data_IF_574682838282
#
_entry.id   IF_574682838282
#
_cell.length_a   1.000
_cell.length_b   1.000
_cell.length_c   1.000
_cell.angle_alpha   90.00
_cell.angle_beta   90.00
_cell.angle_gamma   90.00
#
_symmetry.space_group_name_H-M   'P 1'
#
loop_
_entity.id
_entity.type
_entity.pdbx_description
1 polymer ?
#
# COMPACT_ATOMS: atom_id res chain seq x y z
N UNK A 1 -3.87 12.59 -17.09
CA UNK A 1 -3.63 12.45 -15.68
C UNK A 1 -2.68 11.38 -16.26
N UNK A 2 -1.41 11.61 -15.55
CA UNK A 2 -0.49 10.92 -15.04
C UNK A 2 -0.38 9.43 -14.45
N UNK A 3 0.74 8.34 -15.36
CA UNK A 3 0.22 7.08 -14.84
C UNK A 3 0.36 6.60 -13.71
N UNK A 4 1.15 7.18 -12.72
CA UNK A 4 1.32 7.44 -11.02
C UNK A 4 -0.32 7.75 -10.34
N UNK A 5 -0.73 9.11 -11.02
CA UNK A 5 -2.40 9.48 -10.18
C UNK A 5 -3.04 8.38 -10.76
N UNK A 6 -3.63 7.49 -11.87
CA UNK A 6 -4.11 6.78 -12.18
C UNK A 6 -3.99 5.27 -11.20
N UNK A 7 -2.64 5.24 -10.75
CA UNK A 7 -2.24 3.87 -10.18
C UNK A 7 -2.61 4.37 -8.67
N UNK A 8 -2.45 5.43 -8.12
CA UNK A 8 -3.09 6.18 -6.89
C UNK A 8 -4.40 5.83 -6.34
N UNK A 9 -5.12 6.83 -7.30
CA UNK A 9 -6.83 6.17 -6.93
C UNK A 9 -7.14 5.29 -7.47
N UNK A 10 -6.71 4.19 -8.20
CA UNK A 10 -6.83 3.03 -8.49
C UNK A 10 -6.98 1.88 -7.20
N UNK A 11 -5.41 2.20 -6.36
CA UNK A 11 -5.71 1.59 -5.03
C UNK A 11 -6.41 2.41 -3.98
N UNK A 12 -6.49 3.57 -4.24
CA UNK A 12 -7.63 4.20 -2.79
C UNK A 12 -8.85 3.41 -3.23
N UNK A 13 -9.19 3.63 -4.61
CA UNK A 13 -10.31 2.75 -5.22
C UNK A 13 -10.91 1.43 -4.60
N UNK A 14 -10.19 0.42 -4.74
CA UNK A 14 -9.74 -0.53 -4.30
C UNK A 14 -10.09 -0.86 -2.85
N UNK A 15 -8.91 -0.18 -2.44
CA UNK A 15 -9.25 0.12 -1.02
C UNK A 15 -10.27 0.14 0.08
N UNK A 16 -11.06 1.48 -0.51
CA UNK A 16 -12.48 1.51 -0.26
C UNK A 16 -13.44 0.51 0.04
N UNK A 17 -13.53 0.05 -1.12
CA UNK A 17 -14.54 -0.87 -1.76
C UNK A 17 -14.01 -1.98 -0.74
N UNK A 18 -12.74 -2.41 -0.72
CA UNK A 18 -12.41 -3.83 0.11
C UNK A 18 -12.77 -3.30 1.78
N UNK A 19 -13.18 -1.96 2.05
CA UNK A 19 -13.16 -1.55 3.65
C UNK A 19 -12.23 -1.89 3.70
N UNK A 20 -11.17 -1.67 3.77
CA UNK A 20 -9.07 -1.61 4.19
C UNK A 20 -8.47 -0.12 5.33
N UNK A 21 -8.80 -0.25 5.82
CA UNK A 21 -7.84 0.68 6.87
C UNK A 21 -6.76 1.16 6.27
N UNK A 22 -7.01 2.68 5.15
CA UNK A 22 -5.52 3.24 4.62
C UNK A 22 -5.11 4.54 5.40
N UNK A 23 -4.27 4.56 6.19
CA UNK A 23 -3.09 5.86 6.47
C UNK A 23 -2.53 6.72 5.28
N UNK A 24 -2.96 7.47 5.28
CA UNK A 24 -2.45 8.39 3.97
C UNK A 24 -1.79 9.75 4.65
N UNK A 25 -1.33 10.79 3.56
CA UNK A 25 -0.44 11.85 3.90
C UNK A 25 -1.54 12.92 4.41
N UNK A 26 -2.67 13.05 4.23
CA UNK A 26 -3.97 14.01 4.25
C UNK A 26 -3.80 13.94 5.77
N UNK A 27 -3.44 12.74 6.66
CA UNK A 27 -3.53 12.68 8.22
C UNK A 27 -2.53 13.27 8.83
N UNK A 28 -1.28 14.24 8.07
CA UNK A 28 -0.39 14.74 8.28
C UNK A 28 -0.15 16.00 9.44
N UNK A 29 0.64 15.33 10.65
CA UNK A 29 1.09 16.11 11.62
C UNK A 29 2.04 15.19 12.69
N UNK A 30 1.02 13.86 12.40
CA UNK A 30 1.62 13.11 14.27
C UNK A 30 2.82 11.68 13.69
N UNK A 31 1.87 11.24 11.95
CA UNK A 31 2.81 9.57 12.29
C UNK A 31 4.19 9.80 11.39
N UNK A 32 4.82 9.36 12.44
CA UNK A 32 6.60 8.94 12.19
C UNK A 32 6.49 7.27 12.07
N UNK A 33 6.66 6.81 10.79
CA UNK A 33 7.07 5.89 10.42
C UNK A 33 8.44 5.39 10.52
N UNK A 34 8.37 4.29 11.48
CA UNK A 34 9.93 3.34 11.76
C UNK A 34 9.71 2.86 10.53
N UNK A 35 10.78 2.11 9.50
CA UNK A 35 10.98 1.72 8.84
C UNK A 35 11.74 0.30 9.07
N UNK A 36 11.95 0.38 10.69
CA UNK A 36 12.94 -0.39 10.80
C UNK A 36 13.15 -1.94 10.95
N UNK A 37 13.99 -2.92 10.13
CA UNK A 37 14.29 -4.07 10.23
C UNK A 37 13.26 -5.22 10.18
N UNK A 38 12.59 -5.08 8.76
CA UNK A 38 11.97 -5.96 8.21
C UNK A 38 13.09 -6.95 7.63
N UNK A 39 12.87 -8.24 8.05
CA UNK A 39 13.67 -9.12 7.62
C UNK A 39 13.39 -9.43 6.25
N UNK A 40 12.14 -9.45 5.54
CA UNK A 40 11.73 -9.97 4.60
C UNK A 40 10.88 -8.64 3.77
N UNK A 41 11.25 -8.17 2.50
CA UNK A 41 10.64 -7.03 1.83
C UNK A 41 10.57 -7.60 0.93
N UNK A 42 8.54 -7.83 0.69
CA UNK A 42 8.19 -8.21 -0.97
C UNK A 42 7.54 -7.32 -1.41
N UNK A 43 7.80 -6.64 -2.78
CA UNK A 43 7.67 -5.91 -3.62
C UNK A 43 6.45 -6.22 -5.03
N UNK A 44 5.70 -5.60 -4.65
CA UNK A 44 4.57 -5.86 -6.24
C UNK A 44 4.82 -4.44 -7.02
N UNK A 45 4.79 -4.98 -8.21
CA UNK A 45 4.83 -3.62 -9.08
C UNK A 45 4.25 -4.04 -10.23
N UNK A 46 3.31 -2.12 -10.24
CA UNK A 46 1.91 -2.43 -11.22
C UNK A 46 2.50 -1.85 -12.29
N UNK A 47 1.86 -2.72 -13.35
CA UNK A 47 2.47 -2.70 -14.98
C UNK A 47 0.81 -2.61 -15.69
N UNK A 48 0.04 -1.93 -14.96
CA UNK A 48 -1.11 -1.68 -16.17
C UNK A 48 -2.01 -3.27 -15.62
N UNK A 49 -1.55 -3.89 -14.33
CA UNK A 49 -2.69 -4.68 -14.27
C UNK A 49 -3.00 -4.74 -13.02
N UNK A 50 -4.33 -4.39 -12.81
CA UNK A 50 -5.19 -4.80 -11.66
C UNK A 50 -4.83 -5.62 -10.43
N UNK A 51 -4.97 -6.89 -11.21
CA UNK A 51 -4.40 -8.28 -10.15
C UNK A 51 -3.76 -7.92 -9.09
N UNK A 52 -2.48 -7.26 -9.22
CA UNK A 52 -1.04 -6.71 -8.62
C UNK A 52 -1.35 -6.09 -7.39
N UNK A 53 -2.86 -5.19 -7.60
CA UNK A 53 -3.26 -3.84 -6.47
C UNK A 53 -3.90 -4.55 -5.56
N UNK A 54 -5.04 -5.67 -6.05
CA UNK A 54 -5.94 -6.97 -5.34
C UNK A 54 -5.38 -7.81 -4.39
N UNK A 55 -4.18 -8.43 -5.22
CA UNK A 55 -2.82 -9.50 -4.38
C UNK A 55 -2.77 -8.32 -3.37
N UNK A 56 -2.19 -7.48 -3.66
CA UNK A 56 -1.49 -6.52 -2.38
C UNK A 56 -2.74 -6.32 -1.45
N UNK A 57 -3.91 -5.46 -1.82
CA UNK A 57 -4.41 -5.55 -0.79
C UNK A 57 -5.30 -6.71 -0.11
N UNK A 58 -5.26 -7.58 -0.74
CA UNK A 58 -5.97 -8.65 -0.30
C UNK A 58 -4.47 -9.40 1.32
N UNK A 59 -3.36 -9.09 1.19
CA UNK A 59 -2.46 -9.35 2.16
C UNK A 59 -2.49 -8.12 3.34
N UNK A 60 -3.52 -7.36 3.25
CA UNK A 60 -3.66 -6.64 4.53
C UNK A 60 -4.76 -6.93 4.85
N UNK A 61 -5.91 -7.79 4.17
CA UNK A 61 -7.56 -8.55 4.79
C UNK A 61 -6.64 -9.20 5.25
N UNK A 62 -5.60 -10.23 4.92
CA UNK A 62 -5.32 -11.41 5.27
C UNK A 62 -4.73 -11.44 6.61
N UNK A 63 -3.66 -10.56 6.80
CA UNK A 63 -3.19 -10.32 7.80
C UNK A 63 -3.66 -9.00 8.94
N UNK A 64 -5.09 -8.91 8.76
CA UNK A 64 -6.18 -7.94 9.58
C UNK A 64 -4.76 -6.83 10.16
N UNK A 65 -4.32 -6.27 8.74
CA UNK A 65 -3.30 -5.08 9.18
C UNK A 65 -3.42 -3.60 8.25
N UNK A 66 -3.16 -2.60 8.61
CA UNK A 66 -3.42 -1.27 7.63
C UNK A 66 -2.62 -1.02 6.56
N UNK A 67 -2.91 -0.09 5.74
CA UNK A 67 -2.25 -0.16 4.32
C UNK A 67 -1.60 1.57 5.05
N UNK A 68 -0.25 1.52 4.68
CA UNK A 68 0.18 3.47 4.73
C UNK A 68 0.52 3.92 3.37
N UNK A 69 -0.16 5.10 2.96
CA UNK A 69 0.27 5.51 1.55
C UNK A 69 1.50 6.82 2.29
N UNK A 70 2.46 6.18 1.10
CA UNK A 70 3.47 7.66 1.60
C UNK A 70 4.16 7.61 0.33
N UNK A 71 3.66 9.35 -0.32
CA UNK A 71 4.06 9.58 -1.71
C UNK A 71 3.35 8.89 -2.61
N UNK A 72 4.02 8.15 -3.55
CA UNK A 72 3.82 7.36 -4.78
C UNK A 72 3.36 5.55 -4.67
N UNK A 73 3.81 5.07 -3.12
CA UNK A 73 4.15 4.26 -2.48
C UNK A 73 2.85 3.81 -1.39
N UNK A 74 2.54 2.29 -2.01
CA UNK A 74 1.81 2.00 -0.72
C UNK A 74 2.81 0.89 -0.07
N UNK A 75 2.36 0.85 1.39
CA UNK A 75 3.02 -0.39 2.07
C UNK A 75 2.50 -0.82 3.18
N UNK A 76 2.45 -2.48 3.53
CA UNK A 76 2.03 -3.02 4.55
C UNK A 76 2.92 -3.74 5.15
N UNK A 77 2.99 -3.03 6.99
CA UNK A 77 3.50 -4.00 8.04
C UNK A 77 2.98 -4.90 7.96
N UNK A 78 3.40 -6.35 8.32
CA UNK A 78 3.40 -6.86 9.16
C UNK A 78 4.74 -8.38 9.90
N UNK A 79 4.52 -7.68 10.94
CA UNK A 79 5.90 -9.04 11.32
C UNK A 79 6.95 -8.32 11.28
N UNK A 80 7.86 -9.04 11.13
CA UNK A 80 9.22 -8.94 10.15
C UNK A 80 9.49 -8.62 8.70
N UNK A 81 8.02 -8.52 8.32
CA UNK A 81 7.88 -8.19 6.13
C UNK A 81 7.24 -7.18 6.55
N UNK A 82 7.57 -6.81 5.20
CA UNK A 82 7.10 -5.47 4.87
C UNK A 82 7.07 -5.85 2.98
N UNK A 83 5.57 -5.98 3.06
CA UNK A 83 4.93 -5.54 1.16
C UNK A 83 5.28 -4.24 0.99
N UNK A 84 5.43 -4.42 -0.11
CA UNK A 84 5.32 -2.72 -0.69
C UNK A 84 4.74 -2.57 -2.08
N UNK A 85 4.00 -2.16 -2.67
CA UNK A 85 3.33 -1.52 -3.69
C UNK A 85 3.90 -0.18 -4.34
N UNK A 86 4.02 -0.53 -5.76
CA UNK A 86 4.71 0.84 -6.57
C UNK A 86 4.45 0.68 -7.70
N UNK A 87 4.48 1.73 -8.50
CA UNK A 87 4.16 1.78 -10.10
C UNK A 87 5.71 1.87 -10.45
N UNK A 88 5.73 1.43 -11.50
CA UNK A 88 6.99 1.63 -12.45
C UNK A 88 6.65 2.97 -13.38
#
# INVERSE_FOLDING_TARGET
MNKQEKFIKRAYKLASELKLPLIDDKLQGSIKFKSNNATVTVKFTFMDDESVIRGFLGLAEYFHTVIIKQKDKFYIPHDHKMFILESN
#
